data_IF_697002591549
#
_entry.id   IF_697002591549
#
_cell.length_a   1.000
_cell.length_b   1.000
_cell.length_c   1.000
_cell.angle_alpha   90.00
_cell.angle_beta   90.00
_cell.angle_gamma   90.00
#
_symmetry.space_group_name_H-M   'P 1'
#
loop_
_entity.id
_entity.type
_entity.pdbx_description
1 polymer ?
#
# COMPACT_ATOMS: atom_id res chain seq x y z
N UNK A 1 1.39 7.29 -3.56
CA UNK A 1 2.23 6.63 -2.77
C UNK A 1 2.14 6.69 -0.95
N UNK A 2 2.34 7.53 -1.26
CA UNK A 2 2.11 7.50 0.66
C UNK A 2 0.84 6.75 1.54
N UNK A 3 -0.41 7.03 0.85
CA UNK A 3 -1.58 6.30 1.14
C UNK A 3 -1.15 4.65 1.46
N UNK A 4 -1.06 4.34 0.00
CA UNK A 4 -0.57 3.18 -0.19
C UNK A 4 0.33 2.17 0.60
N UNK A 5 1.78 3.17 0.90
CA UNK A 5 2.82 2.71 1.13
C UNK A 5 1.77 2.32 3.28
N UNK A 6 1.18 3.00 3.63
CA UNK A 6 1.26 3.16 4.95
C UNK A 6 -0.11 1.79 5.31
N UNK A 7 -0.94 1.60 4.20
CA UNK A 7 -2.16 1.05 4.00
C UNK A 7 -1.18 -0.45 4.37
N UNK A 8 0.16 -0.73 3.69
CA UNK A 8 0.46 -2.13 3.67
C UNK A 8 1.62 -2.00 5.18
N UNK A 9 2.19 -0.94 5.71
CA UNK A 9 2.47 -1.35 6.68
C UNK A 9 1.62 -1.18 8.22
N UNK A 10 0.38 -1.03 7.78
CA UNK A 10 -0.94 -0.94 8.86
C UNK A 10 -1.20 -2.69 9.21
N UNK A 11 -0.60 -3.49 8.05
CA UNK A 11 -0.95 -4.76 8.28
C UNK A 11 -0.55 -5.38 8.93
N UNK A 12 -0.68 -7.02 9.89
CA UNK A 12 0.64 -7.79 10.71
C UNK A 12 1.04 -8.62 9.02
N UNK A 13 2.23 -7.60 8.68
CA UNK A 13 3.39 -8.21 7.60
C UNK A 13 4.53 -7.80 8.14
N UNK A 14 5.45 -8.93 7.64
CA UNK A 14 7.16 -8.73 8.06
C UNK A 14 7.72 -7.43 7.49
N UNK A 15 7.28 -7.09 6.28
CA UNK A 15 8.07 -6.19 5.69
C UNK A 15 7.53 -5.79 4.40
N UNK A 16 7.39 -4.57 4.12
CA UNK A 16 7.18 -4.24 2.52
C UNK A 16 8.60 -3.73 2.00
N UNK A 17 8.75 -4.09 0.64
CA UNK A 17 9.70 -4.13 -0.29
C UNK A 17 9.68 -2.75 -1.20
N UNK A 18 10.22 -2.12 -1.15
CA UNK A 18 10.32 -0.86 -2.59
C UNK A 18 10.61 -1.03 -3.47
N UNK A 19 10.23 -0.52 -4.60
CA UNK A 19 10.58 -0.39 -6.25
C UNK A 19 12.20 -0.35 -6.35
N UNK A 20 12.44 -1.34 -7.33
CA UNK A 20 14.45 -1.21 -6.99
C UNK A 20 14.45 0.50 -8.06
N UNK A 21 13.69 1.06 -8.50
CA UNK A 21 14.01 2.46 -8.94
C UNK A 21 14.44 2.96 -7.69
N UNK A 22 15.60 4.31 -8.17
CA UNK A 22 15.95 4.86 -6.55
C UNK A 22 15.73 6.17 -5.81
N UNK A 23 14.76 6.41 -7.05
CA UNK A 23 13.55 7.60 -6.64
C UNK A 23 12.76 7.28 -6.16
N UNK A 24 12.24 6.30 -6.29
CA UNK A 24 11.22 5.27 -5.68
C UNK A 24 11.62 4.55 -4.33
N UNK A 25 12.61 4.64 -4.31
CA UNK A 25 13.34 3.55 -3.20
C UNK A 25 13.34 4.51 -1.66
N UNK A 26 13.56 6.27 -2.64
CA UNK A 26 14.03 7.43 -1.64
C UNK A 26 12.55 7.58 -1.23
N UNK A 27 11.79 7.98 -1.88
CA UNK A 27 10.22 7.99 -1.39
C UNK A 27 9.99 7.23 -0.43
N UNK A 28 9.71 5.66 -0.86
CA UNK A 28 9.28 4.97 0.25
C UNK A 28 10.08 4.82 1.63
N UNK A 29 11.42 5.27 1.68
CA UNK A 29 11.97 5.80 2.88
C UNK A 29 11.32 6.93 3.89
N UNK A 30 11.04 7.57 2.88
CA UNK A 30 10.89 9.13 3.80
C UNK A 30 9.54 9.13 4.20
N UNK A 31 8.38 8.35 3.48
CA UNK A 31 7.25 7.70 3.96
C UNK A 31 7.40 6.52 5.17
N UNK A 32 8.37 6.19 5.19
CA UNK A 32 8.27 4.71 6.07
C UNK A 32 8.55 5.58 7.87
N UNK A 33 9.56 6.70 7.44
CA UNK A 33 10.20 7.67 8.91
C UNK A 33 9.18 7.92 9.38
N UNK A 34 7.77 8.90 8.75
CA UNK A 34 6.72 9.23 8.95
C UNK A 34 5.43 8.66 9.50
N UNK A 35 5.52 6.94 9.45
CA UNK A 35 4.57 6.24 9.26
C UNK A 35 3.84 6.73 10.67
N UNK A 36 2.36 6.62 10.14
CA UNK A 36 1.27 6.77 11.02
C UNK A 36 0.35 5.23 10.60
N UNK A 37 -0.19 4.94 10.99
CA UNK A 37 -1.24 3.85 10.59
C UNK A 37 -2.37 4.38 9.81
N UNK A 38 -2.88 4.13 8.88
CA UNK A 38 -4.18 4.92 7.96
C UNK A 38 -5.55 4.80 9.08
N UNK A 39 -6.40 5.98 8.70
CA UNK A 39 -7.48 6.23 9.54
C UNK A 39 -8.41 5.40 9.03
N UNK A 40 -9.62 4.82 9.86
CA UNK A 40 -10.99 4.47 9.03
C UNK A 40 -11.76 4.50 7.74
N UNK A 41 -11.34 6.38 7.41
CA UNK A 41 -11.51 7.25 6.92
C UNK A 41 -10.67 7.30 5.38
N UNK A 42 -9.45 6.94 5.85
CA UNK A 42 -8.34 6.96 5.18
C UNK A 42 -8.01 5.12 4.32
N UNK A 43 -8.93 4.11 5.25
CA UNK A 43 -9.17 2.94 4.61
C UNK A 43 -10.46 3.21 3.64
N UNK A 44 -11.45 3.88 3.72
CA UNK A 44 -12.65 3.90 2.91
C UNK A 44 -12.60 4.07 1.36
N UNK A 45 -11.42 5.10 1.67
CA UNK A 45 -11.04 5.87 0.46
C UNK A 45 -10.36 4.68 -0.49
N UNK A 46 -9.58 3.83 0.11
CA UNK A 46 -9.04 3.29 -0.35
C UNK A 46 -10.17 1.92 -0.75
N UNK A 47 -11.07 1.52 -0.78
CA UNK A 47 -11.99 0.71 -0.66
C UNK A 47 -12.49 1.40 -2.12
N UNK A 48 -13.04 2.41 -1.84
CA UNK A 48 -13.83 2.78 -2.83
C UNK A 48 -12.68 2.98 -3.96
N UNK A 49 -11.68 3.56 -3.81
CA UNK A 49 -10.63 3.51 -5.57
C UNK A 49 -10.67 2.20 -5.99
N UNK A 50 -10.29 0.91 -4.89
CA UNK A 50 -10.45 -0.56 -5.21
C UNK A 50 -11.91 -0.85 -6.32
N UNK A 51 -12.95 -0.60 -5.99
CA UNK A 51 -14.03 -0.86 -6.72
C UNK A 51 -14.11 -1.18 -8.71
N UNK A 52 -14.52 -1.90 -8.92
CA UNK A 52 -14.28 -2.27 -10.21
C UNK A 52 -13.73 -2.39 -11.34
N UNK A 53 -12.03 -2.15 -10.23
CA UNK A 53 -10.79 -2.26 -11.29
C UNK A 53 -10.60 -4.01 -10.99
N UNK A 54 -10.33 -4.69 -12.53
CA UNK A 54 -9.93 -5.11 -13.16
C UNK A 54 -8.32 -6.05 -11.95
N UNK A 55 -8.51 -7.29 -11.18
CA UNK A 55 -7.58 -7.24 -10.71
C UNK A 55 -6.23 -8.02 -11.78
N UNK A 56 -4.87 -7.83 -11.55
CA UNK A 56 -3.38 -8.48 -12.23
C UNK A 56 -3.94 -10.02 -12.23
N UNK A 57 -4.31 -10.53 -11.08
CA UNK A 57 -4.07 -11.56 -10.44
C UNK A 57 -5.67 -12.02 -10.18
N UNK A 58 -5.99 -13.31 -11.07
CA UNK A 58 -7.12 -13.91 -10.35
C UNK A 58 -6.53 -15.19 -9.39
N UNK A 59 -7.52 -15.35 -8.41
CA UNK A 59 -7.28 -16.87 -8.13
C UNK A 59 -7.68 -18.02 -9.16
N UNK A 60 -6.78 -18.61 -9.44
CA UNK A 60 -6.75 -19.78 -9.90
C UNK A 60 -7.79 -20.87 -9.48
N UNK A 61 -9.30 -21.16 -10.17
CA UNK A 61 -10.23 -21.74 -9.88
C UNK A 61 -9.97 -22.79 -8.83
N UNK A 62 -10.71 -22.41 -7.92
CA UNK A 62 -10.70 -23.43 -6.40
C UNK A 62 -11.34 -24.96 -6.64
#
# INVERSE_FOLDING_TARGET
MKLALRWTLSHPITAAIPPGDPELWKMAVEVAKDFTPITPHEEQILRQEALGRMPLFELAHA
#
